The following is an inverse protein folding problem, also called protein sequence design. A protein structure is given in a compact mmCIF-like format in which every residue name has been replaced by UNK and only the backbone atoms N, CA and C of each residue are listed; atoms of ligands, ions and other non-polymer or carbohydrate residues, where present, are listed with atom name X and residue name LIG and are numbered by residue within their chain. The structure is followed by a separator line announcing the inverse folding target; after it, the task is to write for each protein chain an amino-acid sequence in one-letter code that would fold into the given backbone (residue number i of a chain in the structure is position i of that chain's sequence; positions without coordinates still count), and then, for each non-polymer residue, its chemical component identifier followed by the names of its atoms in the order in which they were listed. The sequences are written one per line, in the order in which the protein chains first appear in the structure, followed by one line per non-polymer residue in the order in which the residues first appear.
data_IF_048981833498
#
_entry.id   IF_048981833498
#
_cell.length_a   1.000
_cell.length_b   1.000
_cell.length_c   1.000
_cell.angle_alpha   90.00
_cell.angle_beta   90.00
_cell.angle_gamma   90.00
#
_symmetry.space_group_name_H-M   'P 1'
#
loop_
_entity.id
_entity.type
_entity.pdbx_description
1 polymer ?
#
# COMPACT_ATOMS: atom_id res chain seq x y z
N UNK A 1 12.75 -19.06 -34.18
CA UNK A 1 13.15 -18.44 -33.36
C UNK A 1 12.00 -17.13 -33.08
N UNK A 2 12.26 -17.13 -31.79
CA UNK A 2 10.82 -16.60 -30.76
C UNK A 2 11.31 -15.21 -31.22
N UNK A 3 10.24 -14.32 -31.70
CA UNK A 3 10.16 -13.08 -31.61
C UNK A 3 10.58 -12.39 -30.37
N UNK A 4 11.36 -11.28 -30.78
CA UNK A 4 11.76 -10.28 -29.45
C UNK A 4 10.60 -9.83 -29.02
N UNK A 5 10.21 -9.54 -28.17
CA UNK A 5 8.96 -8.44 -27.36
C UNK A 5 9.38 -7.45 -27.43
N UNK A 6 9.29 -6.35 -28.16
CA UNK A 6 9.24 -4.71 -28.34
C UNK A 6 7.97 -4.25 -27.84
N UNK A 7 8.68 -2.88 -27.23
CA UNK A 7 7.33 -1.58 -27.07
C UNK A 7 8.32 -0.53 -27.49
N UNK A 8 7.57 0.22 -28.69
CA UNK A 8 8.15 1.51 -28.71
C UNK A 8 7.39 2.96 -28.54
N UNK A 9 7.61 3.85 -27.95
CA UNK A 9 6.55 5.03 -27.30
C UNK A 9 7.42 6.22 -27.80
N UNK A 10 6.21 6.50 -29.13
CA UNK A 10 6.57 8.01 -29.79
C UNK A 10 5.88 8.77 -29.49
N UNK A 11 5.94 9.37 -28.29
CA UNK A 11 5.20 10.36 -27.81
C UNK A 11 6.55 11.32 -27.21
N UNK A 12 6.97 12.58 -27.73
CA UNK A 12 7.65 13.70 -27.47
C UNK A 12 8.00 13.65 -26.26
N UNK A 13 8.89 14.47 -25.78
CA UNK A 13 9.17 15.28 -24.16
C UNK A 13 10.33 16.16 -24.42
N UNK A 14 9.49 17.11 -24.21
CA UNK A 14 11.01 18.64 -23.90
C UNK A 14 12.03 18.32 -22.66
N UNK A 15 13.26 18.71 -23.05
CA UNK A 15 14.57 18.52 -22.50
C UNK A 15 15.21 19.99 -22.06
N UNK A 16 15.58 19.50 -21.01
CA UNK A 16 16.49 20.46 -19.92
C UNK A 16 17.64 20.43 -20.56
N UNK A 17 18.72 21.49 -19.93
CA UNK A 17 20.60 21.03 -20.41
C UNK A 17 20.69 19.82 -19.45
N UNK A 18 20.16 19.32 -18.51
CA UNK A 18 20.20 18.43 -17.55
C UNK A 18 19.70 17.12 -17.54
N UNK A 19 18.95 17.05 -18.71
CA UNK A 19 17.85 15.68 -18.87
C UNK A 19 18.86 14.64 -19.26
N UNK A 20 20.06 14.52 -20.17
CA UNK A 20 21.16 13.70 -20.52
C UNK A 20 21.81 12.52 -19.61
N UNK A 21 22.62 13.83 -18.38
CA UNK A 21 22.81 12.79 -16.92
C UNK A 21 21.63 12.32 -16.54
N UNK A 22 20.47 12.39 -16.25
CA UNK A 22 19.07 12.35 -15.63
C UNK A 22 19.03 10.77 -16.34
N UNK A 23 18.76 10.47 -17.65
CA UNK A 23 18.78 9.35 -18.25
C UNK A 23 19.56 8.50 -18.28
N UNK A 24 20.84 8.99 -17.91
CA UNK A 24 21.78 8.07 -16.89
C UNK A 24 21.87 7.31 -15.68
N UNK A 25 21.09 8.39 -15.13
CA UNK A 25 20.96 8.45 -13.50
C UNK A 25 19.75 7.79 -13.04
N UNK A 26 18.53 7.90 -13.61
CA UNK A 26 17.44 7.32 -13.23
C UNK A 26 17.45 5.63 -14.31
N UNK A 27 18.10 5.40 -14.91
CA UNK A 27 18.00 4.06 -15.50
C UNK A 27 19.06 3.17 -14.56
N UNK A 28 20.40 3.69 -13.95
CA UNK A 28 21.20 3.74 -12.69
C UNK A 28 19.99 3.31 -11.81
N UNK A 29 19.68 4.50 -10.78
CA UNK A 29 18.79 4.08 -10.01
C UNK A 29 17.58 2.99 -10.12
N UNK A 30 16.81 2.80 -10.89
CA UNK A 30 15.39 1.71 -11.38
C UNK A 30 15.96 0.27 -11.91
N UNK A 31 17.42 0.23 -12.49
CA UNK A 31 18.13 -1.35 -12.73
C UNK A 31 18.30 -1.43 -11.32
N UNK A 32 18.18 -3.11 -11.40
CA UNK A 32 19.54 -4.14 -10.36
C UNK A 32 20.70 -3.69 -10.85
N UNK A 33 20.96 -3.82 -12.32
CA UNK A 33 22.61 -3.81 -13.42
C UNK A 33 22.46 -3.25 -14.37
N UNK A 34 23.37 -2.52 -14.60
CA UNK A 34 23.80 -1.94 -16.07
C UNK A 34 24.90 -2.92 -16.52
N UNK A 35 24.38 -3.23 -17.59
CA UNK A 35 25.43 -4.45 -18.48
C UNK A 35 26.22 -3.86 -19.12
N UNK A 36 25.40 -2.84 -19.76
CA UNK A 36 26.00 -2.36 -21.05
C UNK A 36 25.52 -1.18 -21.50
N UNK A 37 26.85 0.60 -21.39
CA UNK A 37 25.86 2.15 -22.14
C UNK A 37 26.09 2.16 -23.38
N UNK A 38 25.68 2.14 -24.68
CA UNK A 38 26.39 3.30 -25.47
C UNK A 38 25.49 3.96 -26.19
N UNK A 39 26.33 5.20 -26.84
CA UNK A 39 26.11 6.31 -27.28
C UNK A 39 26.46 6.36 -28.84
N UNK A 40 25.31 6.48 -29.81
CA UNK A 40 25.78 6.55 -31.11
C UNK A 40 25.00 7.95 -31.86
N UNK A 41 25.93 8.82 -32.47
CA UNK A 41 25.78 9.60 -32.88
C UNK A 41 25.26 9.52 -34.67
N UNK A 42 24.41 10.16 -34.94
CA UNK A 42 23.73 9.93 -36.11
C UNK A 42 24.59 11.02 -37.21
N UNK A 43 24.99 10.17 -38.26
CA UNK A 43 25.62 11.24 -39.63
C UNK A 43 25.38 12.29 -39.68
N UNK A 44 24.24 12.99 -39.11
CA UNK A 44 23.46 14.16 -39.64
C UNK A 44 23.75 15.32 -38.09
N UNK A 45 24.34 14.92 -37.47
CA UNK A 45 24.42 16.21 -35.92
C UNK A 45 23.43 16.07 -35.41
N UNK A 46 21.82 16.29 -35.73
CA UNK A 46 20.55 16.18 -35.82
C UNK A 46 20.02 15.85 -34.68
N UNK A 47 20.74 14.30 -34.41
CA UNK A 47 20.13 13.11 -33.18
C UNK A 47 21.49 12.34 -32.46
N UNK A 48 20.80 11.97 -31.46
CA UNK A 48 21.48 10.95 -30.86
C UNK A 48 21.00 9.71 -30.25
N UNK A 49 21.32 8.51 -30.20
CA UNK A 49 20.79 7.35 -29.34
C UNK A 49 21.62 6.54 -28.24
N UNK A 50 21.06 7.16 -27.21
CA UNK A 50 21.68 6.53 -26.09
C UNK A 50 20.93 5.43 -25.78
N UNK A 51 21.96 4.28 -26.07
CA UNK A 51 21.05 2.58 -25.04
C UNK A 51 21.81 1.91 -24.08
N UNK A 52 20.96 1.29 -23.36
CA UNK A 52 21.24 0.94 -22.15
C UNK A 52 21.09 -0.74 -21.86
N UNK A 53 21.63 -1.57 -21.94
CA UNK A 53 21.23 -2.83 -21.24
C UNK A 53 21.23 -3.00 -20.21
N UNK A 54 20.07 -3.91 -19.39
CA UNK A 54 19.60 -3.40 -18.08
C UNK A 54 19.71 -4.84 -17.39
N UNK A 55 19.68 -5.62 -16.12
CA UNK A 55 19.15 -6.15 -15.45
C UNK A 55 18.08 -5.83 -14.45
N UNK A 56 16.74 -6.28 -14.52
CA UNK A 56 15.91 -5.76 -13.69
C UNK A 56 14.99 -6.58 -12.87
N UNK A 57 14.05 -5.89 -11.76
CA UNK A 57 13.35 -7.10 -11.44
C UNK A 57 11.63 -6.66 -11.55
N UNK A 58 11.29 -7.22 -12.74
CA UNK A 58 9.83 -6.81 -12.76
C UNK A 58 8.66 -7.33 -12.75
N UNK A 59 7.91 -7.40 -11.60
CA UNK A 59 6.79 -8.10 -11.51
C UNK A 59 6.92 -9.26 -10.50
N UNK A 60 8.80 -9.19 -10.13
CA UNK A 60 9.15 -9.59 -9.23
C UNK A 60 10.16 -11.47 -9.64
N UNK A 61 10.38 -10.96 -11.29
CA UNK A 61 10.70 -12.10 -11.98
C UNK A 61 11.82 -11.52 -12.79
N UNK A 62 13.08 -11.80 -13.00
CA UNK A 62 14.43 -11.25 -13.57
C UNK A 62 13.99 -11.35 -14.78
N UNK A 63 14.60 -10.02 -15.65
CA UNK A 63 13.81 -9.46 -17.13
C UNK A 63 15.60 -8.80 -17.45
N UNK A 64 16.15 -9.16 -18.56
CA UNK A 64 16.76 -8.18 -19.50
C UNK A 64 16.25 -7.65 -20.65
N UNK A 65 16.78 -6.48 -20.32
CA UNK A 65 16.20 -5.24 -21.20
C UNK A 65 16.98 -4.74 -21.84
N UNK A 66 16.87 -4.27 -23.34
CA UNK A 66 17.84 -2.92 -23.77
C UNK A 66 16.59 -1.67 -24.23
N UNK A 67 16.90 -0.79 -23.52
CA UNK A 67 16.33 0.84 -23.52
C UNK A 67 17.12 1.75 -24.30
N UNK A 68 16.92 2.11 -25.46
CA UNK A 68 17.10 3.16 -26.29
C UNK A 68 15.93 4.38 -26.80
N UNK A 69 17.20 5.24 -26.48
CA UNK A 69 16.40 6.35 -26.31
C UNK A 69 16.67 7.72 -27.45
N UNK A 70 16.23 7.78 -28.45
CA UNK A 70 15.88 8.81 -29.39
C UNK A 70 16.25 10.16 -28.94
N UNK A 71 16.94 11.30 -28.95
CA UNK A 71 17.03 12.33 -28.39
C UNK A 71 17.68 13.51 -29.71
N UNK A 72 17.09 14.21 -29.44
CA UNK A 72 17.80 15.77 -30.17
C UNK A 72 18.62 16.91 -29.01
N UNK A 73 18.56 17.72 -29.79
CA UNK A 73 19.01 19.07 -28.60
C UNK A 73 18.31 19.26 -27.69
N UNK A 74 16.87 19.22 -27.84
CA UNK A 74 16.15 19.76 -26.86
C UNK A 74 14.53 18.82 -26.88
N UNK A 75 14.57 17.84 -27.40
CA UNK A 75 13.55 16.58 -27.25
C UNK A 75 13.82 15.32 -26.71
N UNK A 76 13.33 14.87 -26.20
CA UNK A 76 13.39 12.85 -26.06
C UNK A 76 12.09 12.62 -27.64
N UNK A 77 12.77 12.33 -28.39
CA UNK A 77 11.62 12.40 -29.74
C UNK A 77 11.71 11.07 -29.56
N UNK A 78 11.87 9.52 -28.92
CA UNK A 78 11.34 7.95 -28.93
C UNK A 78 12.21 7.55 -27.93
N UNK A 79 11.41 6.30 -27.23
CA UNK A 79 12.05 5.39 -26.23
C UNK A 79 11.42 4.17 -26.79
N UNK A 80 12.53 3.30 -27.30
CA UNK A 80 12.17 2.08 -27.65
C UNK A 80 12.58 0.99 -26.47
N UNK A 81 12.22 -0.08 -25.93
CA UNK A 81 12.02 -1.20 -25.03
C UNK A 81 12.08 -2.48 -25.61
N UNK A 82 13.24 -3.08 -25.39
CA UNK A 82 13.01 -5.01 -26.00
C UNK A 82 13.75 -5.67 -25.04
N UNK A 83 12.67 -6.50 -24.67
CA UNK A 83 12.56 -8.36 -23.90
C UNK A 83 14.13 -8.89 -24.50
N UNK A 84 15.14 -8.84 -23.84
CA UNK A 84 16.26 -9.36 -24.03
C UNK A 84 15.96 -10.97 -23.66
N UNK A 85 15.40 -10.82 -22.51
CA UNK A 85 15.50 -12.27 -21.73
C UNK A 85 14.53 -11.93 -20.57
N UNK A 86 13.76 -13.11 -20.26
CA UNK A 86 12.78 -13.08 -18.96
C UNK A 86 11.42 -14.07 -19.46
N UNK A 87 10.06 -13.68 -18.49
CA UNK A 87 9.48 -14.57 -18.16
C UNK A 87 8.24 -15.18 -19.84
N UNK A 88 8.02 -16.09 -20.36
CA UNK A 88 7.14 -16.23 -21.31
C UNK A 88 5.46 -15.23 -21.48
N UNK A 89 5.21 -15.01 -20.20
CA UNK A 89 4.13 -14.13 -19.88
C UNK A 89 4.19 -12.79 -20.29
N UNK A 90 5.25 -12.27 -20.93
CA UNK A 90 5.66 -10.66 -20.99
C UNK A 90 5.47 -10.64 -22.26
N UNK A 91 4.89 -9.42 -22.83
CA UNK A 91 4.07 -8.84 -23.75
C UNK A 91 4.28 -7.20 -23.99
N UNK A 92 3.91 -7.04 -25.21
CA UNK A 92 4.38 -5.20 -25.42
C UNK A 92 3.38 -4.56 -24.66
N UNK A 93 2.61 -4.81 -23.71
CA UNK A 93 1.75 -4.13 -22.67
C UNK A 93 2.80 -4.16 -21.17
N UNK A 94 3.56 -5.33 -20.77
CA UNK A 94 4.15 -5.30 -19.94
C UNK A 94 5.58 -3.91 -20.07
N UNK A 95 5.91 -3.72 -21.53
CA UNK A 95 7.34 -3.24 -21.53
C UNK A 95 6.79 -1.60 -21.74
N UNK A 96 5.59 -1.39 -22.34
CA UNK A 96 4.84 -0.15 -22.34
C UNK A 96 4.57 0.28 -20.85
N UNK A 97 4.04 -0.19 -19.91
CA UNK A 97 4.18 0.15 -18.40
C UNK A 97 5.21 -0.08 -17.82
N UNK A 98 6.65 -0.70 -18.25
CA UNK A 98 7.72 0.01 -17.73
C UNK A 98 8.18 1.16 -18.37
N UNK A 99 8.54 1.50 -19.65
CA UNK A 99 8.81 2.73 -20.60
C UNK A 99 8.09 3.46 -19.62
N UNK A 100 6.53 4.06 -19.10
CA UNK A 100 6.00 4.82 -18.62
C UNK A 100 6.65 5.20 -17.19
N UNK A 101 6.97 4.29 -16.43
CA UNK A 101 7.27 4.37 -15.01
C UNK A 101 8.82 4.59 -15.49
N UNK A 102 9.67 4.79 -16.13
CA UNK A 102 10.74 5.24 -16.22
C UNK A 102 10.71 6.94 -16.44
N UNK A 103 9.52 7.03 -17.63
CA UNK A 103 9.09 8.30 -17.92
C UNK A 103 8.83 9.34 -16.53
N UNK A 104 8.11 8.81 -15.93
CA UNK A 104 7.85 9.60 -14.43
C UNK A 104 8.80 9.85 -13.77
N UNK A 105 9.94 8.93 -12.77
CA UNK A 105 10.85 8.92 -12.34
C UNK A 105 12.03 9.99 -13.23
N UNK A 106 11.94 10.29 -14.80
CA UNK A 106 12.71 11.17 -15.33
C UNK A 106 11.96 12.50 -15.60
N UNK A 107 10.48 12.15 -15.25
CA UNK A 107 10.24 14.19 -15.26
C UNK A 107 9.91 14.59 -13.95
N UNK A 108 9.62 13.48 -12.67
CA UNK A 108 9.61 13.56 -11.37
C UNK A 108 10.46 14.30 -10.94
N UNK A 109 11.80 13.99 -11.50
CA UNK A 109 12.87 14.71 -10.91
C UNK A 109 13.23 16.23 -11.26
N UNK A 110 12.33 16.40 -12.54
CA UNK A 110 12.74 17.77 -12.99
C UNK A 110 12.55 19.31 -12.54
N UNK A 111 11.48 18.75 -11.04
CA UNK A 111 11.36 19.79 -10.25
C UNK A 111 12.64 19.92 -9.10
N UNK A 112 13.76 20.05 -9.19
CA UNK A 112 14.94 20.48 -8.33
C UNK A 112 15.24 21.79 -7.99
N UNK A 113 14.26 22.02 -7.39
CA UNK A 113 14.25 23.11 -6.15
C UNK A 113 14.60 22.43 -4.81
N UNK A 114 15.43 23.29 -4.20
CA UNK A 114 16.43 22.93 -2.75
C UNK A 114 15.01 21.61 -2.22
N UNK A 115 15.20 21.04 -1.64
CA UNK A 115 14.94 19.63 -1.04
C UNK A 115 13.91 20.29 0.49
N UNK A 116 13.14 20.86 0.98
CA UNK A 116 12.10 21.35 1.64
C UNK A 116 11.93 20.42 3.29
N UNK A 117 11.94 20.37 3.90
CA UNK A 117 11.69 19.15 5.08
C UNK A 117 10.17 19.36 6.01
N UNK A 118 9.13 18.64 5.38
CA UNK A 118 7.77 18.64 6.15
C UNK A 118 7.55 17.66 6.98
N UNK A 119 6.78 17.67 7.75
CA UNK A 119 5.95 16.34 8.90
C UNK A 119 5.08 16.63 8.22
N UNK A 120 4.79 15.39 7.74
CA UNK A 120 3.25 14.97 7.06
C UNK A 120 2.39 14.14 7.89
N UNK A 121 1.29 14.52 8.38
CA UNK A 121 0.12 13.98 8.91
C UNK A 121 -0.59 13.23 7.98
N UNK A 122 -0.47 11.60 8.00
CA UNK A 122 -1.59 10.79 7.13
C UNK A 122 -2.58 10.05 8.17
N UNK A 123 -3.66 9.50 7.79
CA UNK A 123 -4.83 9.15 8.91
C UNK A 123 -5.13 7.72 8.26
N UNK A 124 -5.22 7.08 9.33
CA UNK A 124 -5.63 5.13 8.75
C UNK A 124 -6.60 5.41 10.27
N UNK A 125 -7.55 4.01 9.32
CA UNK A 125 -8.80 3.59 10.54
C UNK A 125 -8.48 2.06 10.83
N UNK A 126 -8.87 1.60 12.00
CA UNK A 126 -9.14 0.17 12.62
C UNK A 126 -10.32 0.44 12.72
N UNK A 127 -11.28 -0.94 12.97
CA UNK A 127 -12.19 -1.17 13.96
C UNK A 127 -11.99 -2.16 14.74
N UNK A 128 -12.10 -1.40 15.89
CA UNK A 128 -11.66 -2.06 17.43
C UNK A 128 -12.88 -1.25 18.81
N UNK A 129 -13.21 -2.13 19.62
CA UNK A 129 -13.82 -1.45 20.26
C UNK A 129 -12.96 -0.49 21.32
N UNK A 130 -11.55 -1.04 21.41
CA UNK A 130 -10.98 0.54 22.09
C UNK A 130 -9.50 1.03 20.98
N UNK A 131 -9.32 1.99 21.29
CA UNK A 131 -8.44 3.01 20.54
C UNK A 131 -6.82 2.07 20.57
N UNK A 132 -6.41 2.01 20.04
CA UNK A 132 -4.80 1.66 20.58
C UNK A 132 -4.00 2.58 21.33
N UNK A 133 -3.16 2.35 22.67
CA UNK A 133 -2.96 3.29 23.13
C UNK A 133 -1.59 3.48 23.39
N UNK A 134 -0.85 4.96 23.61
CA UNK A 134 0.41 4.96 23.33
C UNK A 134 1.00 5.74 22.15
N UNK A 135 2.02 6.58 22.16
CA UNK A 135 2.86 7.05 20.81
C UNK A 135 4.08 6.19 20.64
N UNK A 136 4.26 5.70 19.51
CA UNK A 136 5.19 5.09 19.03
C UNK A 136 6.16 5.67 17.25
N UNK A 137 6.99 6.35 18.66
CA UNK A 137 8.09 7.51 17.65
C UNK A 137 9.34 6.03 17.04
N UNK A 138 9.47 6.06 15.75
CA UNK A 138 10.51 4.88 15.20
C UNK A 138 10.96 5.74 14.63
N UNK A 139 12.27 5.37 14.21
CA UNK A 139 12.97 5.87 13.64
C UNK A 139 13.90 5.14 12.39
N UNK A 140 13.44 4.48 11.41
CA UNK A 140 13.58 3.72 10.36
C UNK A 140 14.17 4.41 8.70
N UNK A 141 13.37 3.57 7.58
CA UNK A 141 13.40 4.70 6.43
C UNK A 141 13.30 5.95 6.62
N UNK A 142 12.33 6.18 7.49
CA UNK A 142 11.90 7.55 7.85
C UNK A 142 11.48 7.70 9.32
N UNK A 143 11.83 9.20 9.56
CA UNK A 143 11.71 9.48 11.22
C UNK A 143 9.88 9.49 11.12
N UNK A 144 8.95 8.84 12.13
CA UNK A 144 8.08 9.08 12.20
C UNK A 144 7.09 8.50 13.17
N UNK A 145 6.24 9.46 13.12
CA UNK A 145 4.76 9.06 15.11
C UNK A 145 4.21 8.35 14.59
N UNK A 146 3.74 7.40 15.19
CA UNK A 146 2.35 6.39 15.26
C UNK A 146 1.47 6.92 16.56
N UNK A 147 0.66 7.24 16.20
CA UNK A 147 -0.39 7.91 17.59
C UNK A 147 -1.87 7.62 17.21
N UNK A 148 -2.53 7.65 18.19
CA UNK A 148 -4.45 7.17 18.49
C UNK A 148 -4.61 8.53 18.17
N UNK A 149 -5.94 8.78 17.30
CA UNK A 149 -6.45 10.22 17.85
C UNK A 149 -7.15 9.95 19.19
N UNK A 150 -7.49 10.77 19.94
CA UNK A 150 -8.18 10.65 21.30
C UNK A 150 -9.90 10.47 21.58
N UNK A 151 -9.95 9.12 21.56
CA UNK A 151 -11.20 8.53 21.63
C UNK A 151 -11.43 7.60 22.53
N UNK A 152 -12.89 7.49 22.78
CA UNK A 152 -12.37 6.90 24.18
C UNK A 152 -13.16 5.19 23.56
N UNK A 153 -13.06 4.05 24.29
CA UNK A 153 -13.89 3.23 24.21
C UNK A 153 -15.44 2.76 23.89
N UNK A 154 -15.37 2.22 23.43
CA UNK A 154 -16.92 1.42 23.54
C UNK A 154 -17.09 -0.59 23.55
N UNK A 155 -17.98 -0.49 23.81
CA UNK A 155 -18.39 -2.01 24.25
C UNK A 155 -18.60 -2.97 22.58
N UNK A 156 -18.90 -1.93 21.64
CA UNK A 156 -19.40 -2.60 19.95
C UNK A 156 -18.19 -2.83 19.73
N UNK A 157 -17.53 -3.21 18.95
CA UNK A 157 -15.80 -4.20 17.96
C UNK A 157 -15.55 -3.13 16.66
N UNK A 158 -16.97 -3.15 16.51
CA UNK A 158 -17.13 -2.45 14.36
C UNK A 158 -17.37 -0.92 14.85
N UNK A 159 -16.55 -0.66 16.42
CA UNK A 159 -16.26 0.96 16.02
C UNK A 159 -14.97 0.70 15.71
N UNK A 160 -14.88 2.55 15.02
CA UNK A 160 -13.95 3.05 13.90
C UNK A 160 -13.12 3.81 14.76
N UNK A 161 -11.45 3.30 15.03
CA UNK A 161 -10.91 4.35 15.82
C UNK A 161 -9.85 4.99 14.59
N UNK A 162 -9.34 6.17 15.04
CA UNK A 162 -8.41 6.61 14.43
C UNK A 162 -6.89 6.51 14.47
N UNK A 163 -6.17 6.43 13.84
CA UNK A 163 -4.50 6.21 13.68
C UNK A 163 -3.62 7.11 13.02
N UNK A 164 -2.98 7.99 13.19
CA UNK A 164 -2.30 9.18 13.21
C UNK A 164 -0.97 8.57 12.75
N UNK A 165 0.07 8.98 11.72
CA UNK A 165 1.25 8.78 11.45
C UNK A 165 1.89 9.82 11.04
N UNK A 166 2.72 11.30 11.81
CA UNK A 166 3.38 12.12 11.16
C UNK A 166 4.79 11.63 11.00
N UNK A 167 5.29 11.41 9.60
CA UNK A 167 6.48 11.50 8.85
C UNK A 167 7.31 12.09 8.57
N UNK A 168 8.57 12.68 8.70
CA UNK A 168 9.47 13.11 8.39
C UNK A 168 9.84 13.11 7.01
N UNK A 169 10.05 13.92 5.68
CA UNK A 169 10.26 13.69 4.59
C UNK A 169 10.99 15.24 4.18
N UNK A 170 12.12 14.61 3.10
CA UNK A 170 12.50 15.64 2.56
C UNK A 170 11.74 15.18 0.87
N UNK A 171 11.58 16.86 0.39
CA UNK A 171 10.51 16.59 -1.22
C UNK A 171 10.33 17.92 -1.37
N UNK A 172 10.10 18.02 -2.99
CA UNK A 172 10.34 19.51 -3.65
C UNK A 172 9.27 20.55 -3.34
N UNK A 173 7.93 20.22 -2.91
CA UNK A 173 6.79 20.48 -2.81
C UNK A 173 5.68 19.88 -1.82
N UNK A 174 4.78 20.70 -1.35
CA UNK A 174 3.66 19.65 -0.36
C UNK A 174 3.07 18.34 -1.20
N UNK A 175 2.96 18.68 -2.18
CA UNK A 175 2.01 16.80 -2.96
C UNK A 175 3.22 15.93 -2.96
N UNK A 176 4.52 16.39 -3.77
CA UNK A 176 5.73 15.42 -3.44
C UNK A 176 5.67 15.05 -1.59
N UNK A 177 5.72 15.55 -0.89
CA UNK A 177 6.01 15.35 0.37
C UNK A 177 4.40 14.57 1.01
N UNK A 178 3.41 14.79 0.57
CA UNK A 178 2.15 13.90 0.58
C UNK A 178 2.12 12.71 0.19
N UNK A 179 2.54 12.11 -1.51
CA UNK A 179 2.66 11.01 -2.16
C UNK A 179 3.65 10.33 -0.99
N UNK A 180 4.88 10.60 -0.85
CA UNK A 180 6.39 9.81 -0.09
C UNK A 180 5.43 9.46 1.32
N UNK A 181 4.18 10.46 2.07
CA UNK A 181 4.32 10.04 3.33
C UNK A 181 2.92 9.28 3.24
N UNK A 182 2.07 9.22 2.44
CA UNK A 182 1.08 8.02 1.74
C UNK A 182 1.84 6.77 2.05
N UNK A 183 2.74 6.69 0.79
CA UNK A 183 3.18 5.28 0.26
C UNK A 183 4.21 4.65 1.50
N UNK A 184 4.51 5.48 2.21
CA UNK A 184 4.95 5.23 3.85
C UNK A 184 3.89 4.17 4.46
N UNK A 185 3.09 5.22 4.87
CA UNK A 185 2.11 4.96 5.64
C UNK A 185 1.47 3.80 5.11
N UNK A 186 0.57 3.65 3.96
CA UNK A 186 0.49 2.32 3.54
C UNK A 186 1.19 0.76 3.70
N UNK A 187 2.40 1.32 3.72
CA UNK A 187 3.82 0.26 3.74
C UNK A 187 3.56 -0.14 5.36
N UNK A 188 3.08 0.95 5.96
CA UNK A 188 3.18 0.72 7.88
C UNK A 188 2.04 0.50 7.92
N UNK A 189 1.04 0.54 8.00
CA UNK A 189 -0.21 0.28 7.85
C UNK A 189 -0.32 -1.50 7.60
N UNK A 190 0.32 -2.28 6.51
CA UNK A 190 0.61 -3.08 6.38
C UNK A 190 1.21 -4.23 7.32
N UNK A 191 2.61 -3.76 7.15
CA UNK A 191 3.89 -4.17 8.65
C UNK A 191 2.99 -4.21 9.96
N UNK A 192 2.12 -3.25 10.40
CA UNK A 192 0.99 -3.00 11.64
C UNK A 192 -0.04 -4.28 11.72
N UNK A 193 -0.67 -4.19 10.65
CA UNK A 193 -1.63 -5.64 10.38
C UNK A 193 -1.35 -6.62 10.97
N UNK A 194 0.37 -7.33 10.36
CA UNK A 194 1.01 -8.39 10.89
C UNK A 194 1.28 -8.64 12.31
N UNK A 195 1.79 -6.93 12.75
CA UNK A 195 2.57 -7.19 14.06
C UNK A 195 1.49 -7.17 14.68
N UNK A 196 0.36 -6.75 14.69
CA UNK A 196 -1.05 -6.76 15.71
C UNK A 196 -2.32 -7.88 15.29
N UNK A 197 -2.33 -8.18 13.95
CA UNK A 197 -3.12 -8.58 14.27
C UNK A 197 -4.65 -8.26 13.91
N UNK A 198 -4.71 -7.04 13.18
CA UNK A 198 -5.72 -5.75 13.30
C UNK A 198 -5.36 -4.99 11.68
N UNK A 199 -6.59 -5.41 11.01
CA UNK A 199 -6.38 -4.39 9.68
C UNK A 199 -6.91 -2.75 9.52
N UNK A 200 -5.95 -2.64 8.86
CA UNK A 200 -5.43 -0.83 9.24
C UNK A 200 -6.49 -0.33 7.12
N UNK A 201 -6.67 0.58 7.35
CA UNK A 201 -7.13 0.85 5.89
C UNK A 201 -7.27 2.39 6.17
N UNK A 202 -7.02 3.26 5.12
CA UNK A 202 -6.58 4.52 4.79
C UNK A 202 -8.29 5.37 5.03
N UNK A 203 -8.10 6.25 5.97
CA UNK A 203 -9.54 6.97 5.84
C UNK A 203 -9.97 7.29 4.32
N UNK A 204 -11.13 7.35 3.92
CA UNK A 204 -11.99 7.01 2.92
C UNK A 204 -13.53 8.18 3.41
N UNK A 205 -14.08 8.77 2.91
CA UNK A 205 -15.15 9.63 2.95
C UNK A 205 -16.01 9.22 2.46
N UNK A 206 -17.27 9.03 2.89
CA UNK A 206 -18.54 8.35 1.90
C UNK A 206 -19.94 8.78 2.85
N UNK A 207 -20.90 9.11 1.88
CA UNK A 207 -22.42 9.42 2.72
C UNK A 207 -22.96 8.32 3.17
N UNK A 208 -22.78 7.90 4.37
CA UNK A 208 -23.71 7.09 4.97
C UNK A 208 -25.38 7.64 5.24
N UNK A 209 -25.78 6.94 5.26
CA UNK A 209 -27.09 6.38 6.34
C UNK A 209 -27.17 6.74 7.82
N UNK A 210 -27.76 7.32 8.78
CA UNK A 210 -27.66 7.86 9.88
C UNK A 210 -29.04 7.68 10.53
N UNK A 211 -29.69 6.68 11.50
CA UNK A 211 -30.45 6.76 12.34
C UNK A 211 -30.48 7.21 13.11
N UNK A 212 -31.12 8.54 13.96
CA UNK A 212 -30.38 9.42 15.00
C UNK A 212 -31.44 9.33 16.09
N UNK A 213 -31.87 8.81 17.16
CA UNK A 213 -32.78 8.87 18.24
C UNK A 213 -32.71 10.10 18.91
N UNK A 214 -33.50 10.78 18.78
CA UNK A 214 -33.85 11.99 19.88
C UNK A 214 -35.15 11.81 20.75
N UNK A 215 -34.84 11.81 22.15
CA UNK A 215 -36.05 11.29 23.15
C UNK A 215 -36.67 10.11 22.32
N UNK A 216 -38.02 10.03 21.65
CA UNK A 216 -38.72 9.06 21.48
C UNK A 216 -38.67 8.74 19.74
N UNK A 217 -38.55 9.55 19.03
CA UNK A 217 -38.21 9.46 17.83
C UNK A 217 -36.94 9.59 17.00
N UNK A 218 -37.00 8.91 15.69
CA UNK A 218 -35.92 8.68 14.79
C UNK A 218 -36.42 9.36 14.00
N UNK A 219 -34.85 10.02 13.82
CA UNK A 219 -34.27 10.85 12.57
C UNK A 219 -33.72 9.99 11.48
N UNK A 220 -33.99 10.00 10.33
CA UNK A 220 -32.86 9.67 9.35
C UNK A 220 -32.52 10.69 8.86
N UNK A 221 -30.93 10.64 8.46
CA UNK A 221 -30.15 11.90 7.03
C UNK A 221 -28.99 11.21 6.63
N UNK A 222 -28.67 11.68 5.68
CA UNK A 222 -27.54 11.47 5.04
C UNK A 222 -26.20 12.34 5.63
N UNK A 223 -25.23 12.06 5.99
CA UNK A 223 -24.62 12.45 6.15
C UNK A 223 -22.80 11.84 5.97
N UNK A 224 -22.10 12.91 5.01
CA UNK A 224 -20.82 11.95 4.95
C UNK A 224 -20.09 11.92 5.72
N UNK A 225 -18.98 11.29 6.14
CA UNK A 225 -17.76 10.27 7.37
C UNK A 225 -16.99 11.38 7.07
N UNK A 226 -15.86 11.61 8.08
CA UNK A 226 -15.26 12.50 8.44
C UNK A 226 -15.03 12.58 10.00
N UNK A 227 -13.83 13.54 10.32
CA UNK A 227 -13.67 13.75 11.83
C UNK A 227 -12.71 15.33 11.57
N UNK A 228 -13.02 15.80 12.42
CA UNK A 228 -11.69 17.17 13.21
C UNK A 228 -10.42 16.53 13.81
N UNK A 229 -9.47 16.96 13.26
CA UNK A 229 -8.01 16.89 14.02
C UNK A 229 -7.88 18.24 14.53
N UNK A 230 -7.96 18.65 15.77
CA UNK A 230 -8.00 19.79 16.08
C UNK A 230 -6.04 20.27 16.54
N UNK A 231 -5.48 19.44 16.40
CA UNK A 231 -3.91 19.96 16.53
C UNK A 231 -3.36 20.50 15.67
N UNK A 232 -4.37 19.97 14.07
CA UNK A 232 -3.52 21.00 13.15
C UNK A 232 -4.39 21.72 12.44
N UNK A 233 -5.57 21.85 12.85
CA UNK A 233 -6.90 22.65 12.70
C UNK A 233 -7.22 22.15 11.37
N UNK A 234 -7.61 20.97 11.25
CA UNK A 234 -7.95 19.74 10.02
C UNK A 234 -9.30 19.14 9.76
N UNK A 235 -10.05 19.22 8.85
CA UNK A 235 -11.37 18.66 8.47
C UNK A 235 -10.57 17.52 7.89
N UNK A 236 -11.04 16.24 8.39
CA UNK A 236 -10.47 15.04 7.30
C UNK A 236 -11.45 14.34 7.37
N UNK A 237 -11.30 14.19 5.23
CA UNK A 237 -12.12 13.34 4.80
C UNK A 237 -12.00 12.69 4.09
N UNK A 238 -10.30 12.32 3.49
CA UNK A 238 -9.45 11.50 3.24
C UNK A 238 -7.85 11.98 2.93
N UNK A 239 -6.86 11.17 2.37
CA UNK A 239 -5.39 11.72 2.74
C UNK A 239 -5.50 12.24 1.63
N UNK A 240 -6.17 12.34 0.47
CA UNK A 240 -5.48 12.96 -1.11
C UNK A 240 -5.76 14.28 -0.94
N UNK A 241 -7.24 14.53 -1.08
CA UNK A 241 -7.75 16.28 -1.45
C UNK A 241 -8.64 16.53 -0.10
N UNK A 242 -9.07 15.55 0.54
CA UNK A 242 -9.84 15.75 1.90
C UNK A 242 -9.19 16.37 2.65
N UNK A 243 -8.38 16.52 3.09
CA UNK A 243 -7.75 17.81 4.12
C UNK A 243 -8.27 18.91 3.80
N UNK A 244 -8.98 19.58 5.10
CA UNK A 244 -9.60 21.39 4.78
C UNK A 244 -8.92 21.85 6.52
N UNK A 245 -8.94 23.50 5.72
CA UNK A 245 -8.93 24.22 6.81
C UNK A 245 -10.36 24.10 7.79
N UNK A 246 -10.24 24.05 9.08
CA UNK A 246 -11.21 23.94 9.81
C UNK A 246 -11.89 25.42 9.98
N UNK A 247 -10.97 26.67 9.46
CA UNK A 247 -11.56 27.93 9.21
C UNK A 247 -11.95 28.21 8.42
N UNK A 248 -11.85 27.47 7.03
CA UNK A 248 -12.42 27.82 6.04
C UNK A 248 -13.48 27.57 5.55
N UNK A 249 -14.47 28.23 5.67
CA UNK A 249 -16.28 27.56 5.59
C UNK A 249 -16.40 27.28 4.29
N UNK A 250 -16.22 27.76 3.20
CA UNK A 250 -15.86 27.63 1.54
C UNK A 250 -15.16 26.35 1.10
N UNK A 251 -13.99 26.20 1.67
CA UNK A 251 -13.96 24.99 1.40
C UNK A 251 -13.91 24.11 1.95
N UNK A 252 -14.41 24.00 3.14
CA UNK A 252 -15.23 22.73 4.05
C UNK A 252 -16.43 21.85 3.41
N UNK A 253 -17.18 22.81 2.75
CA UNK A 253 -18.56 22.58 2.36
C UNK A 253 -18.04 22.50 0.84
N UNK A 254 -16.94 22.81 0.31
CA UNK A 254 -16.52 22.11 -0.80
C UNK A 254 -16.41 20.36 -1.30
N UNK A 255 -17.14 20.30 -1.99
CA UNK A 255 -17.18 19.07 -2.64
C UNK A 255 -16.51 18.24 -3.26
N UNK A 256 -15.79 19.33 -4.42
CA UNK A 256 -15.21 18.78 -5.56
C UNK A 256 -13.78 19.20 -5.33
N UNK A 257 -12.97 18.74 -4.46
CA UNK A 257 -11.44 19.32 -4.23
C UNK A 257 -10.52 18.27 -5.02
N UNK A 258 -9.38 18.73 -5.57
CA UNK A 258 -8.25 18.34 -6.00
C UNK A 258 -8.31 18.04 -7.27
N UNK A 259 -7.80 17.71 -7.89
CA UNK A 259 -7.13 17.59 -9.78
C UNK A 259 -8.33 16.71 -10.19
N UNK A 260 -9.43 17.31 -11.08
CA UNK A 260 -10.10 16.46 -12.10
C UNK A 260 -9.11 16.41 -13.51
N UNK A 261 -9.31 15.07 -13.79
CA UNK A 261 -8.67 15.07 -14.81
C UNK A 261 -9.71 14.01 -15.90
N UNK A 262 -9.94 15.25 -17.20
CA UNK A 262 -10.85 14.57 -18.57
C UNK A 262 -10.07 13.96 -19.17
N UNK A 263 -10.39 12.62 -19.35
CA UNK A 263 -9.83 11.59 -20.74
C UNK A 263 -10.13 11.98 -21.79
N UNK A 264 -9.87 12.03 -23.46
CA UNK A 264 -10.41 12.12 -24.04
C UNK A 264 -9.87 11.24 -25.24
N UNK A 265 -10.60 10.18 -25.26
CA UNK A 265 -10.83 9.13 -26.19
C UNK A 265 -11.84 9.30 -27.37
N UNK A 266 -11.45 8.53 -28.42
CA UNK A 266 -12.15 7.95 -29.81
C UNK A 266 -12.49 6.55 -29.74
N UNK A 267 -13.37 6.16 -29.98
CA UNK A 267 -13.71 4.52 -30.50
C UNK A 267 -12.74 4.37 -32.06
N UNK A 268 -11.93 3.07 -32.09
CA UNK A 268 -11.06 2.71 -33.00
C UNK A 268 -12.08 2.02 -33.82
N UNK A 269 -11.66 1.29 -35.11
CA UNK A 269 -12.04 0.41 -36.05
C UNK A 269 -12.44 -1.10 -35.51
N UNK A 270 -11.39 -1.24 -34.66
CA UNK A 270 -11.70 -2.53 -33.63
C UNK A 270 -12.40 -2.57 -32.38
N UNK A 271 -13.69 -1.57 -31.99
CA UNK A 271 -14.64 -1.31 -31.14
C UNK A 271 -13.39 -1.24 -30.03
N UNK A 272 -12.05 -0.51 -29.60
CA UNK A 272 -11.36 -0.20 -28.64
C UNK A 272 -11.57 1.00 -28.97
N UNK A 273 -10.51 1.51 -27.84
CA UNK A 273 -10.85 3.52 -27.17
C UNK A 273 -9.63 3.58 -27.57
N UNK A 274 -9.15 4.58 -28.54
CA UNK A 274 -7.67 5.30 -28.72
C UNK A 274 -8.09 6.31 -27.77
N UNK A 275 -7.21 6.79 -26.88
CA UNK A 275 -6.92 8.06 -26.10
C UNK A 275 -6.15 9.15 -26.99
N UNK A 276 -6.60 10.35 -26.99
CA UNK A 276 -5.76 11.15 -27.19
C UNK A 276 -5.03 12.34 -26.53
N UNK A 277 -5.73 11.96 -25.48
CA UNK A 277 -5.12 13.23 -24.71
C UNK A 277 -5.87 13.43 -23.12
N UNK A 278 -5.36 14.19 -22.21
CA UNK A 278 -5.79 14.28 -21.03
C UNK A 278 -6.00 15.80 -20.94
N UNK A 279 -6.73 16.29 -19.95
CA UNK A 279 -6.70 18.00 -19.64
C UNK A 279 -6.79 17.72 -18.14
N UNK A 280 -5.92 18.26 -17.22
CA UNK A 280 -5.77 17.85 -16.18
C UNK A 280 -6.33 19.17 -15.52
N UNK A 281 -7.38 19.83 -14.52
CA UNK A 281 -7.48 20.99 -13.88
C UNK A 281 -7.88 21.01 -12.61
N UNK A 282 -7.10 22.01 -12.10
CA UNK A 282 -7.43 21.93 -10.38
C UNK A 282 -8.86 22.78 -10.00
N UNK A 283 -9.54 22.10 -9.23
CA UNK A 283 -10.44 22.94 -8.57
C UNK A 283 -10.34 23.85 -7.73
N UNK A 284 -10.12 23.13 -6.44
CA UNK A 284 -9.93 23.50 -5.34
C UNK A 284 -8.77 23.41 -4.64
N UNK A 285 -7.77 24.16 -4.60
CA UNK A 285 -6.43 23.57 -3.52
C UNK A 285 -6.33 24.22 -2.21
N UNK A 286 -5.90 23.22 -1.47
CA UNK A 286 -5.37 23.68 -0.12
C UNK A 286 -4.19 23.77 0.00
N UNK A 287 -3.33 23.97 -1.11
CA UNK A 287 -1.90 23.43 -1.21
C UNK A 287 -1.11 24.55 -0.26
N UNK A 288 -1.29 25.34 -0.30
CA UNK A 288 -0.80 26.40 0.43
C UNK A 288 -0.75 26.57 1.81
N UNK A 289 -2.18 26.26 2.44
CA UNK A 289 -2.46 26.24 3.96
C UNK A 289 -1.76 25.23 4.17
N UNK A 290 -1.80 23.88 3.66
CA UNK A 290 -0.99 22.63 3.76
C UNK A 290 0.12 22.81 4.07
N UNK A 291 1.06 23.40 2.83
CA UNK A 291 2.37 23.88 2.90
C UNK A 291 2.77 24.39 4.22
N UNK A 292 1.64 25.42 4.49
CA UNK A 292 2.02 26.11 5.60
C UNK A 292 2.51 25.37 7.02
N UNK A 293 1.10 24.37 7.36
CA UNK A 293 0.69 23.34 8.03
C UNK A 293 2.01 22.61 7.92
N UNK A 294 1.99 22.01 7.21
CA UNK A 294 3.14 20.71 7.62
C UNK A 294 4.40 20.85 7.40
N UNK A 295 5.10 22.39 7.11
CA UNK A 295 6.07 22.77 7.15
C UNK A 295 6.38 23.19 8.54
N UNK A 296 5.37 23.54 9.49
CA UNK A 296 5.72 23.86 10.68
C UNK A 296 5.27 23.23 11.90
N UNK A 297 4.71 21.99 10.91
CA UNK A 297 4.41 20.67 12.35
C UNK A 297 6.29 20.08 12.52
N UNK A 298 6.00 19.98 13.74
CA UNK A 298 7.18 19.27 13.97
C UNK A 298 6.75 17.85 14.89
N UNK A 299 7.08 16.49 14.93
CA UNK A 299 6.76 15.58 15.97
C UNK A 299 7.78 16.31 17.16
N UNK A 300 6.42 16.00 17.74
CA UNK A 300 6.72 15.90 19.95
C UNK A 300 6.59 14.55 20.36
N UNK A 301 7.60 14.65 21.23
CA UNK A 301 7.76 13.99 22.14
C UNK A 301 6.76 13.76 23.72
N UNK A 302 5.88 13.46 23.69
CA UNK A 302 5.24 12.96 25.06
C UNK A 302 6.41 12.62 26.13
N UNK A 303 6.57 13.70 27.02
CA UNK A 303 7.51 13.41 28.01
C UNK A 303 6.77 12.54 29.11
N UNK A 304 5.88 12.28 29.27
CA UNK A 304 5.17 11.41 30.77
C UNK A 304 5.68 10.08 30.47
N UNK A 305 7.00 10.02 30.79
CA UNK A 305 7.57 8.80 31.62
C UNK A 305 6.93 8.50 32.94
N UNK A 306 6.39 7.45 33.04
CA UNK A 306 6.30 6.93 34.44
C UNK A 306 7.45 6.18 34.95
N UNK A 307 7.50 6.40 36.02
CA UNK A 307 8.84 6.14 36.66
C UNK A 307 9.39 4.34 36.46
N UNK A 308 7.91 3.23 36.45
CA UNK A 308 8.23 2.46 36.06
C UNK A 308 8.51 1.17 34.69
N UNK A 309 9.45 0.54 34.78
CA UNK A 309 9.80 0.00 33.41
C UNK A 309 8.88 -0.15 32.70
N UNK A 310 8.66 -0.55 31.64
CA UNK A 310 6.93 -1.01 31.12
C UNK A 310 7.27 -2.04 30.81
N UNK A 311 6.21 -3.00 31.19
CA UNK A 311 6.50 -4.55 31.26
C UNK A 311 6.54 -4.86 29.40
N UNK A 312 7.45 -6.23 29.34
CA UNK A 312 7.73 -6.62 27.93
C UNK A 312 6.51 -7.42 27.51
N UNK A 313 5.92 -7.13 26.36
CA UNK A 313 5.22 -7.29 25.49
C UNK A 313 5.51 -8.18 24.86
N UNK A 314 5.34 -9.35 24.42
CA UNK A 314 5.57 -10.07 23.12
C UNK A 314 4.96 -10.11 21.43
N UNK A 315 4.90 -10.21 20.75
CA UNK A 315 4.42 -10.65 19.92
C UNK A 315 3.42 -11.70 19.88
N UNK A 316 1.91 -11.56 20.11
CA UNK A 316 0.62 -12.55 19.95
C UNK A 316 0.72 -13.42 18.49
N UNK A 317 1.16 -14.70 18.81
CA UNK A 317 0.69 -15.72 18.02
C UNK A 317 -1.14 -16.08 17.62
N UNK A 318 -1.70 -15.67 18.82
CA UNK A 318 -3.10 -16.17 18.91
C UNK A 318 -3.86 -14.71 18.04
N UNK A 319 -4.87 -15.29 17.47
CA UNK A 319 -5.28 -14.30 17.09
C UNK A 319 -6.31 -12.87 17.48
N UNK A 320 -6.29 -11.76 17.17
CA UNK A 320 -6.50 -10.37 17.70
C UNK A 320 -7.96 -10.43 17.60
N UNK A 321 -8.63 -10.49 18.48
CA UNK A 321 -10.53 -9.90 18.23
C UNK A 321 -10.79 -8.51 18.87
N UNK A 322 -11.76 -7.40 17.76
CA UNK A 322 -11.99 -6.13 17.77
C UNK A 322 -12.40 -6.07 19.46
N UNK A 323 -12.55 -7.07 19.82
CA UNK A 323 -13.38 -6.51 21.56
C UNK A 323 -12.21 -6.18 22.23
N UNK A 324 -11.22 -7.13 22.20
CA UNK A 324 -10.02 -6.67 23.00
C UNK A 324 -8.96 -4.84 22.96
N UNK A 325 -8.67 -4.95 23.69
CA UNK A 325 -7.30 -4.31 23.90
C UNK A 325 -6.26 -4.37 22.94
N UNK A 326 -6.09 -3.52 22.05
CA UNK A 326 -4.46 -4.02 21.24
C UNK A 326 -3.51 -3.34 21.92
N UNK A 327 -2.82 -4.41 21.99
CA UNK A 327 -1.28 -4.38 22.88
C UNK A 327 -0.51 -4.49 21.74
N UNK A 328 0.35 -3.36 21.55
CA UNK A 328 1.42 -3.33 21.07
C UNK A 328 2.64 -4.43 21.37
N UNK A 329 3.13 -4.80 20.75
CA UNK A 329 4.31 -5.52 21.28
C UNK A 329 5.60 -4.64 21.48
N UNK A 330 6.31 -4.74 22.59
CA UNK A 330 7.56 -3.43 22.90
C UNK A 330 8.51 -3.87 21.97
N UNK A 331 8.95 -4.81 21.27
CA UNK A 331 10.22 -4.96 20.20
C UNK A 331 9.48 -4.18 18.69
N UNK A 332 7.84 -3.12 18.39
CA UNK A 332 8.10 -2.79 17.42
C UNK A 332 8.95 -1.80 16.68
N UNK A 333 9.68 -0.92 17.63
CA UNK A 333 10.85 0.16 17.59
C UNK A 333 11.96 -1.31 16.44
N UNK A 334 12.44 -2.02 17.29
CA UNK A 334 13.64 -3.13 16.58
C UNK A 334 12.55 -3.79 15.22
N UNK A 335 11.07 -4.47 15.40
CA UNK A 335 10.48 -4.67 14.36
C UNK A 335 10.38 -3.89 12.84
N UNK A 336 10.64 -2.59 12.93
CA UNK A 336 10.64 -1.37 11.90
C UNK A 336 12.06 -1.17 11.36
N UNK A 337 13.04 -1.29 12.36
CA UNK A 337 14.72 -0.85 11.94
C UNK A 337 14.73 -1.89 11.90
N UNK A 338 14.64 -3.11 11.99
CA UNK A 338 14.92 -4.49 11.51
C UNK A 338 14.78 -4.65 10.27
N UNK A 339 13.37 -4.34 9.30
CA UNK A 339 12.25 -4.26 8.49
C UNK A 339 13.48 -3.15 7.34
N UNK A 340 13.52 -2.51 7.57
CA UNK A 340 14.90 -1.17 6.94
C UNK A 340 16.05 -1.30 6.44
N UNK A 341 16.37 -2.85 7.13
CA UNK A 341 17.96 -3.13 6.50
C UNK A 341 17.60 -4.91 6.07
N UNK A 342 16.33 -5.27 5.82
CA UNK A 342 16.45 -6.39 5.07
C UNK A 342 16.91 -6.17 3.65
N UNK A 343 17.81 -7.52 3.00
CA UNK A 343 17.43 -7.61 1.22
C UNK A 343 16.12 -6.95 0.71
N UNK A 344 16.76 -6.64 -0.09
CA UNK A 344 15.57 -5.92 -0.98
C UNK A 344 14.34 -7.27 -1.43
N UNK A 345 14.89 -8.05 -1.60
CA UNK A 345 13.95 -9.31 -2.23
C UNK A 345 13.37 -10.13 -0.78
N UNK A 346 13.90 -10.03 -0.02
CA UNK A 346 13.25 -10.36 1.64
C UNK A 346 12.12 -9.08 1.56
N UNK A 347 12.38 -8.22 1.86
CA UNK A 347 11.99 -7.02 2.44
C UNK A 347 10.56 -6.67 1.34
N UNK A 348 10.21 -6.86 0.04
CA UNK A 348 9.76 -7.21 -0.75
C UNK A 348 8.93 -8.80 -0.81
N UNK A 349 8.87 -9.79 -0.42
CA UNK A 349 8.26 -10.55 0.46
C UNK A 349 7.56 -10.18 1.01
N UNK A 350 8.09 -9.62 2.23
CA UNK A 350 7.93 -9.77 3.46
C UNK A 350 6.55 -8.43 3.22
N UNK A 351 6.75 -7.59 2.63
CA UNK A 351 6.02 -6.51 2.63
C UNK A 351 4.61 -6.85 1.69
N UNK A 352 5.05 -7.53 0.67
CA UNK A 352 3.70 -8.89 -0.31
C UNK A 352 3.00 -9.71 0.90
N UNK A 353 3.30 -10.44 1.79
CA UNK A 353 2.67 -10.99 2.34
C UNK A 353 2.00 -10.07 3.95
N UNK A 354 2.69 -8.77 4.10
CA UNK A 354 2.14 -7.79 4.78
C UNK A 354 0.63 -6.97 4.08
N UNK A 355 0.77 -6.39 3.28
CA UNK A 355 -0.22 -6.13 1.80
C UNK A 355 -1.45 -7.51 1.88
N UNK A 356 -1.36 -8.43 1.58
CA UNK A 356 -2.31 -9.77 1.66
C UNK A 356 -3.21 -10.15 2.80
N UNK A 357 -2.09 -9.81 4.03
CA UNK A 357 -2.62 -9.82 5.57
C UNK A 357 -3.44 -8.97 5.85
N UNK A 358 -3.07 -7.44 5.57
CA UNK A 358 -3.85 -6.60 5.91
C UNK A 358 -5.24 -6.53 4.98
N UNK A 359 -5.24 -6.98 3.81
CA UNK A 359 -6.41 -7.34 2.41
C UNK A 359 -7.69 -8.14 3.35
N UNK A 360 -6.65 -9.18 3.88
CA UNK A 360 -8.14 -10.08 4.48
C UNK A 360 -8.63 -9.60 6.10
N UNK A 361 -7.87 -8.60 6.39
CA UNK A 361 -8.42 -7.82 7.89
C UNK A 361 -9.23 -7.18 7.36
N UNK A 362 -8.85 -6.57 6.15
CA UNK A 362 -9.81 -5.40 5.75
C UNK A 362 -11.06 -5.40 5.09
N UNK A 363 -10.92 -5.64 3.76
CA UNK A 363 -12.13 -6.19 2.84
C UNK A 363 -12.10 -7.39 3.14
N UNK A 364 -11.60 -8.58 3.24
CA UNK A 364 -12.11 -9.61 3.63
C UNK A 364 -12.60 -9.98 5.14
N UNK A 365 -13.21 -9.31 5.83
CA UNK A 365 -13.24 -8.94 7.19
C UNK A 365 -14.80 -9.75 7.06
N UNK A 366 -15.74 -9.18 6.00
CA UNK A 366 -17.21 -9.77 6.11
C UNK A 366 -17.59 -10.52 4.97
N UNK A 367 -16.43 -11.50 4.63
CA UNK A 367 -16.54 -12.74 3.33
C UNK A 367 -15.55 -13.27 4.03
N UNK A 368 -15.86 -14.51 4.80
CA UNK A 368 -14.91 -15.78 5.64
C UNK A 368 -13.88 -15.99 4.00
N UNK A 369 -14.55 -16.48 2.91
CA UNK A 369 -13.83 -17.23 1.81
C UNK A 369 -12.58 -16.02 1.10
N UNK A 370 -13.29 -14.75 1.18
CA UNK A 370 -11.83 -14.01 0.87
C UNK A 370 -11.29 -13.62 1.85
N UNK A 371 -11.39 -13.42 2.90
CA UNK A 371 -10.43 -13.42 3.69
C UNK A 371 -9.24 -14.62 3.88
N UNK A 372 -10.12 -15.61 3.53
CA UNK A 372 -9.21 -16.85 4.12
C UNK A 372 -8.02 -17.03 2.49
N UNK A 373 -8.37 -16.74 1.42
CA UNK A 373 -8.00 -16.42 0.42
C UNK A 373 -6.66 -15.87 0.51
N UNK A 374 -6.62 -14.30 1.16
CA UNK A 374 -5.92 -13.50 0.64
C UNK A 374 -4.87 -14.25 2.37
N UNK A 375 -5.30 -14.82 2.98
CA UNK A 375 -4.49 -15.19 3.83
C UNK A 375 -3.80 -16.39 3.83
N UNK A 376 -4.11 -17.26 3.07
CA UNK A 376 -2.87 -18.14 2.25
C UNK A 376 -2.02 -17.50 1.31
N UNK A 377 -2.40 -16.21 0.49
CA UNK A 377 -1.49 -15.82 -0.66
C UNK A 377 -0.43 -14.82 0.16
N UNK A 378 -1.17 -14.39 1.62
CA UNK A 378 0.04 -14.04 2.48
C UNK A 378 1.24 -14.83 2.72
N UNK A 379 1.18 -15.81 3.15
CA UNK A 379 1.65 -17.23 3.43
C UNK A 379 2.70 -17.44 2.18
N UNK A 380 1.94 -17.82 1.01
CA UNK A 380 2.60 -18.24 0.01
C UNK A 380 3.76 -17.05 -0.27
N UNK A 381 3.30 -15.34 -0.25
CA UNK A 381 4.23 -14.69 -0.47
C UNK A 381 5.85 -14.84 -0.25
N UNK A 382 5.77 -15.71 1.28
CA UNK A 382 7.03 -16.07 2.42
C UNK A 382 7.86 -17.31 1.25
N UNK A 383 6.57 -18.48 1.27
CA UNK A 383 7.00 -19.77 1.31
C UNK A 383 7.60 -19.84 -0.60
N UNK A 384 7.22 -18.26 -1.43
CA UNK A 384 7.86 -18.53 -2.74
C UNK A 384 9.35 -18.07 -2.66
N UNK A 385 9.26 -17.27 -1.46
CA UNK A 385 10.31 -16.65 -1.71
C UNK A 385 11.45 -17.52 -0.39
N UNK A 386 11.14 -18.62 -0.09
CA UNK A 386 11.76 -19.53 0.51
C UNK A 386 12.03 -20.49 -0.18
N UNK A 387 11.33 -20.49 -1.44
CA UNK A 387 11.46 -21.70 -2.28
C UNK A 387 10.95 -22.98 -1.89
N UNK A 388 9.31 -23.25 -1.11
CA UNK A 388 9.01 -24.05 -0.50
C UNK A 388 7.40 -23.76 -0.81
N UNK A 389 6.98 -25.30 -0.84
CA UNK A 389 5.24 -25.43 -0.79
C UNK A 389 4.38 -24.66 0.18
N UNK A 390 3.76 -24.00 -0.18
CA UNK A 390 2.73 -23.29 1.19
C UNK A 390 2.77 -24.46 2.31
N UNK A 391 2.25 -25.29 2.23
CA UNK A 391 1.69 -27.20 3.25
C UNK A 391 3.09 -26.75 3.70
N UNK A 392 4.78 -27.47 3.12
CA UNK A 392 6.05 -27.19 3.91
C UNK A 392 6.05 -26.24 4.73
N UNK A 393 5.84 -25.04 4.44
CA UNK A 393 6.12 -23.80 5.20
C UNK A 393 5.19 -23.70 6.19
N UNK A 394 4.09 -24.19 5.89
CA UNK A 394 3.28 -24.27 7.44
C UNK A 394 3.34 -25.41 7.91
N UNK A 395 3.59 -26.63 7.68
CA UNK A 395 4.32 -27.62 8.65
C UNK A 395 6.06 -26.66 9.43
N UNK A 396 6.54 -26.25 8.79
CA UNK A 396 8.01 -25.65 9.26
C UNK A 396 7.78 -24.69 9.93
N UNK A 397 6.60 -23.66 10.20
CA UNK A 397 6.42 -22.95 10.89
C UNK A 397 5.03 -23.04 12.19
N UNK A 398 4.86 -24.09 12.05
CA UNK A 398 3.95 -24.48 13.14
C UNK A 398 4.12 -25.31 14.42
N UNK A 399 3.19 -25.42 15.26
CA UNK A 399 3.23 -25.34 16.62
C UNK A 399 2.90 -27.37 16.76
N UNK A 400 2.89 -28.03 17.89
CA UNK A 400 2.37 -29.27 17.85
C UNK A 400 1.13 -28.74 17.93
N UNK A 401 0.25 -30.00 17.43
CA UNK A 401 -0.91 -29.74 17.25
C UNK A 401 -1.80 -29.03 15.35
N UNK A 402 -1.10 -29.01 14.57
CA UNK A 402 -1.05 -28.48 13.59
C UNK A 402 -2.05 -29.09 12.78
N UNK A 403 -3.08 -28.87 12.39
CA UNK A 403 -3.68 -30.10 11.45
C UNK A 403 -3.32 -29.50 10.05
N UNK A 404 -2.74 -31.03 9.63
CA UNK A 404 -2.28 -30.68 7.43
C UNK A 404 -3.40 -30.84 7.02
N UNK A 405 -4.62 -32.10 7.44
CA UNK A 405 -5.10 -31.95 6.62
C UNK A 405 -6.48 -30.55 6.54
N UNK A 406 -6.26 -30.17 7.03
CA UNK A 406 -7.29 -28.67 7.37
C UNK A 406 -6.64 -27.70 5.92
N UNK A 407 -5.32 -27.22 6.80
CA UNK A 407 -4.70 -26.42 5.90
C UNK A 407 -4.99 -27.17 4.24
N UNK A 408 -4.57 -27.84 4.20
CA UNK A 408 -4.89 -28.47 2.88
C UNK A 408 -5.92 -28.23 1.90
N UNK A 409 -6.97 -28.50 2.61
CA UNK A 409 -8.52 -28.26 2.57
C UNK A 409 -8.73 -26.54 2.43
N UNK A 410 -8.32 -25.84 3.11
CA UNK A 410 -8.19 -24.44 2.68
C UNK A 410 -7.51 -23.71 1.65
N UNK A 411 -6.00 -24.32 1.21
CA UNK A 411 -5.57 -24.39 0.20
C UNK A 411 -6.32 -24.50 -1.29
N UNK A 412 -6.87 -25.32 -1.22
CA UNK A 412 -8.23 -25.69 -2.02
C UNK A 412 -9.35 -24.48 -2.12
N UNK A 413 -9.72 -24.54 -0.99
CA UNK A 413 -10.94 -23.09 -0.96
C UNK A 413 -10.16 -21.92 -1.66
N UNK A 414 -9.02 -21.74 -1.53
CA UNK A 414 -8.31 -20.47 -2.05
C UNK A 414 -8.21 -20.15 -3.51
N UNK A 415 -7.84 -21.65 -3.70
CA UNK A 415 -7.58 -21.68 -6.03
C UNK A 415 -9.56 -21.87 -6.26
N UNK A 416 -9.83 -22.46 -5.55
CA UNK A 416 -11.41 -22.40 -6.09
C UNK A 416 -12.24 -20.87 -6.27
N UNK A 417 -11.72 -20.19 -5.41
CA UNK A 417 -12.28 -18.68 -5.06
C UNK A 417 -11.61 -18.15 -6.37
N UNK A 418 -10.28 -18.23 -5.94
CA UNK A 418 -10.01 -17.67 -7.25
C UNK A 418 -9.84 -17.64 -8.92
N UNK A 419 -9.75 -19.37 -8.91
CA UNK A 419 -10.07 -19.79 -10.29
C UNK A 419 -11.72 -19.67 -10.80
N UNK A 420 -12.59 -20.42 -10.31
CA UNK A 420 -13.85 -20.59 -10.28
C UNK A 420 -15.05 -19.72 -9.64
N UNK A 421 -14.85 -18.79 -9.04
CA UNK A 421 -15.53 -17.84 -8.38
C UNK A 421 -16.64 -18.28 -7.04
N UNK A 422 -15.84 -19.62 -6.53
CA UNK A 422 -16.71 -20.47 -5.67
C UNK A 422 -16.40 -19.36 -4.01
N UNK A 423 -17.72 -20.16 -3.35
CA UNK A 423 -17.47 -19.55 -1.69
C UNK A 423 -18.07 -20.84 -1.27
N UNK A 424 -17.48 -20.71 0.25
CA UNK A 424 -17.01 -22.42 0.86
C UNK A 424 -18.19 -22.18 2.45
N UNK A 425 -18.27 -20.93 3.09
CA UNK A 425 -18.94 -20.78 4.02
C UNK A 425 -20.44 -20.30 4.16
N UNK A 426 -21.05 -20.47 3.01
CA UNK A 426 -22.50 -20.41 2.88
C UNK A 426 -23.01 -19.04 3.01
N UNK A 427 -21.67 -18.12 2.46
CA UNK A 427 -22.40 -16.58 2.25
C UNK A 427 -23.28 -16.78 1.24
N UNK A 428 -23.73 -17.35 0.57
CA UNK A 428 -25.07 -17.20 -0.43
C UNK A 428 -26.08 -18.50 0.17
N UNK A 429 -25.54 -19.03 0.61
CA UNK A 429 -26.73 -20.30 1.45
C UNK A 429 -26.90 -20.45 2.79
N UNK A 430 -27.54 -19.09 3.32
CA UNK A 430 -27.26 -19.44 5.15
C UNK A 430 -28.58 -19.43 5.47
N UNK A 431 -28.38 -20.59 6.11
CA UNK A 431 -29.23 -21.16 7.19
C UNK A 431 -29.19 -20.42 8.41
N UNK A 432 -30.79 -19.27 8.77
CA UNK A 432 -30.50 -18.74 9.66
C UNK A 432 -30.82 -19.39 11.08
N UNK A 433 -31.51 -20.52 11.01
CA UNK A 433 -31.96 -21.56 12.06
C UNK A 433 -30.79 -22.04 12.52
N UNK A 434 -29.90 -21.04 13.01
CA UNK A 434 -28.54 -21.84 13.67
C UNK A 434 -28.73 -22.68 14.74
N UNK A 435 -29.21 -23.04 15.02
CA UNK A 435 -29.28 -24.35 16.06
C UNK A 435 -29.34 -25.27 15.32
N UNK A 436 -29.77 -25.83 14.66
CA UNK A 436 -29.89 -26.67 13.09
C UNK A 436 -29.10 -26.66 12.11
N UNK A 437 -28.13 -25.66 11.88
CA UNK A 437 -27.30 -25.65 10.26
C UNK A 437 -25.82 -26.31 11.52
N UNK A 438 -26.05 -27.47 12.03
CA UNK A 438 -24.43 -27.89 12.39
C UNK A 438 -23.14 -27.43 10.83
N UNK A 439 -23.36 -27.62 9.31
CA UNK A 439 -22.65 -27.24 8.83
C UNK A 439 -22.04 -26.11 8.85
N UNK A 440 -22.73 -25.27 8.92
CA UNK A 440 -22.35 -23.77 9.44
C UNK A 440 -21.42 -23.72 11.19
N UNK A 441 -21.93 -24.51 11.84
CA UNK A 441 -21.02 -24.55 13.40
C UNK A 441 -19.95 -25.19 12.77
N UNK A 442 -19.67 -26.37 12.43
CA UNK A 442 -18.14 -27.04 11.90
C UNK A 442 -17.28 -26.00 10.67
N UNK A 443 -17.69 -25.58 9.63
CA UNK A 443 -17.07 -24.69 8.96
C UNK A 443 -16.48 -23.02 9.90
N UNK A 444 -17.38 -22.78 11.19
CA UNK A 444 -16.94 -21.90 11.62
C UNK A 444 -15.78 -22.42 12.70
N UNK A 445 -16.33 -23.29 13.12
CA UNK A 445 -14.54 -24.03 13.88
C UNK A 445 -13.47 -24.37 12.75
N UNK A 446 -13.73 -24.94 11.84
CA UNK A 446 -12.55 -24.85 11.22
C UNK A 446 -11.58 -23.54 10.74
N UNK A 447 -12.57 -22.37 10.43
CA UNK A 447 -12.20 -20.96 9.85
C UNK A 447 -11.41 -20.17 11.07
N UNK A 448 -11.86 -20.63 12.22
CA UNK A 448 -10.79 -19.87 13.62
C UNK A 448 -9.85 -21.06 14.04
N UNK A 449 -9.99 -22.68 13.59
CA UNK A 449 -8.96 -23.02 14.00
C UNK A 449 -7.45 -22.54 12.51
N UNK A 450 -8.07 -22.47 11.50
CA UNK A 450 -7.02 -22.43 10.11
C UNK A 450 -6.47 -20.70 10.84
N UNK A 451 -7.46 -19.74 10.73
CA UNK A 451 -6.83 -18.72 11.21
C UNK A 451 -5.83 -18.07 12.30
N UNK A 452 -5.96 -19.20 13.37
CA UNK A 452 -5.36 -19.77 14.19
C UNK A 452 -3.92 -20.17 13.94
N UNK A 453 -3.86 -21.17 12.99
CA UNK A 453 -2.42 -21.57 12.25
C UNK A 453 -2.00 -20.88 11.26
N UNK A 454 -2.60 -19.90 10.58
CA UNK A 454 -2.19 -18.62 9.90
C UNK A 454 -1.21 -17.81 10.57
N UNK A 455 -1.79 -16.87 12.03
CA UNK A 455 -1.18 -16.72 12.79
C UNK A 455 0.42 -17.20 13.36
N UNK A 456 -0.28 -18.44 13.57
CA UNK A 456 0.94 -19.01 14.62
C UNK A 456 2.48 -18.46 13.28
N UNK A 457 1.94 -19.67 12.15
CA UNK A 457 3.56 -19.52 10.77
C UNK A 457 3.75 -18.22 10.76
N UNK A 458 3.07 -17.02 10.67
CA UNK A 458 3.17 -16.14 10.38
C UNK A 458 4.32 -14.95 11.55
N UNK A 459 3.99 -15.56 12.78
CA UNK A 459 4.67 -14.67 13.85
C UNK A 459 6.02 -15.58 14.41
N UNK A 460 6.17 -16.97 14.11
CA UNK A 460 7.45 -17.83 13.81
C UNK A 460 7.91 -17.29 13.07
N UNK A 461 7.34 -17.17 11.61
CA UNK A 461 8.42 -16.78 10.86
C UNK A 461 9.12 -15.07 10.93
N UNK A 462 8.50 -14.02 11.15
CA UNK A 462 8.53 -12.64 11.88
C UNK A 462 9.76 -12.82 12.85
N UNK A 463 8.93 -13.62 13.78
CA UNK A 463 10.40 -13.98 15.21
C UNK A 463 11.46 -14.79 14.90
N UNK A 464 11.66 -15.32 13.85
CA UNK A 464 12.90 -15.87 13.23
C UNK A 464 13.76 -15.02 12.84
N UNK A 465 13.19 -14.19 11.26
CA UNK A 465 13.77 -13.91 10.57
C UNK A 465 13.69 -12.26 10.49
N UNK A 466 12.86 -11.39 11.54
CA UNK A 466 12.88 -10.06 11.71
C UNK A 466 13.34 -9.66 13.10
N UNK A 467 12.29 -9.76 14.00
CA UNK A 467 12.97 -9.42 15.12
C UNK A 467 13.70 -10.29 16.14
N UNK A 468 14.38 -11.63 15.86
CA UNK A 468 15.23 -12.59 16.06
C UNK A 468 16.86 -12.04 16.73
#
# INVERSE_FOLDING_TARGET
MNELVSYKHEKKYKINSFTLNRIQAVVLSTSEELLSSSTVNNESGSSKNLSFTTRNIVNGDECKFEITFKISSTEILNINLVLLDGPSSFNEVHLKYEVLSFIDELLGGEHNGDLKEYTVRTYSKIFNSHPMRGEFLINSDYKFLIKPHCWTSKEEPLTEQVVMLDTEVKAVNIEHARSLAYNHTVNTNSYLSVLLDVGFETISSEFRMFTIKHEEEFYINRYRTGFVDYELGLIVKDNHYGLKDLKDIEHVNSFDSGKLTVNFAMENDNGGMDFLSSLTQETISNNDFLEGVFTNHKISKNKNKSKTKPEFIPVSDEPHYPINEIRVPSDIRKYFKSISVLEKRKKEAFLSCCRMYNIALTLGKKQPTLEQAYKICSVEALSNFEKISFSEFMVKYSKSGFDKALSDYFYSVRSGHFHAGRFYFDEHDMNMQREIAFTSQEKTSDYINFNRYIRIVIVNWLTKNIIG
#
